data_IF_086075059776
#
_entry.id   IF_086075059776
#
_cell.length_a   1.000
_cell.length_b   1.000
_cell.length_c   1.000
_cell.angle_alpha   90.00
_cell.angle_beta   90.00
_cell.angle_gamma   90.00
#
_symmetry.space_group_name_H-M   'P 1'
#
loop_
_entity.id
_entity.type
_entity.pdbx_description
1 polymer ?
#
# COMPACT_ATOMS: atom_id res chain seq x y z
N UNK A 1 21.14 3.43 12.30
CA UNK A 1 20.43 4.66 11.55
C UNK A 1 20.59 5.82 12.67
N UNK A 2 20.28 7.16 12.23
CA UNK A 2 20.41 8.18 13.32
C UNK A 2 21.52 8.14 14.47
N UNK A 3 22.29 7.94 14.26
CA UNK A 3 23.83 7.83 14.92
C UNK A 3 23.54 6.23 15.61
N UNK A 4 22.75 5.57 15.52
CA UNK A 4 23.27 4.07 15.67
C UNK A 4 24.11 2.83 14.89
N UNK A 5 24.34 1.89 15.30
CA UNK A 5 25.19 1.16 14.38
C UNK A 5 23.37 0.07 14.35
N UNK A 6 22.90 -0.22 12.93
CA UNK A 6 21.74 -1.09 12.62
C UNK A 6 22.16 -1.98 12.06
N UNK A 7 21.75 -3.74 12.20
CA UNK A 7 21.79 -4.71 10.95
C UNK A 7 21.46 -4.18 9.70
N UNK A 8 22.32 -5.24 9.11
CA UNK A 8 21.14 -4.63 7.96
C UNK A 8 20.11 -5.20 6.86
N UNK A 9 19.84 -6.53 8.34
CA UNK A 9 18.60 -7.15 8.33
C UNK A 9 17.27 -6.03 9.33
N UNK A 10 17.77 -5.18 10.07
CA UNK A 10 16.76 -4.56 10.67
C UNK A 10 16.90 -3.21 9.77
N UNK A 11 17.76 -2.79 8.64
CA UNK A 11 18.09 -1.33 8.40
C UNK A 11 16.67 -2.25 6.95
N UNK A 12 16.51 -3.12 6.84
CA UNK A 12 15.83 -3.66 5.67
C UNK A 12 14.46 -3.66 5.98
N UNK A 13 14.13 -4.47 7.19
CA UNK A 13 12.53 -4.28 7.67
C UNK A 13 12.12 -2.99 7.72
N UNK A 14 13.52 -2.38 8.75
CA UNK A 14 12.31 -0.94 8.93
C UNK A 14 11.98 -0.03 7.59
N UNK A 15 12.95 0.08 7.02
CA UNK A 15 12.01 0.58 5.30
C UNK A 15 11.19 0.12 4.56
N UNK A 16 10.80 -1.70 4.58
CA UNK A 16 9.94 -1.93 3.83
C UNK A 16 8.66 -1.56 4.62
N UNK A 17 8.55 -1.60 5.95
CA UNK A 17 7.23 -1.53 6.93
C UNK A 17 7.10 -0.32 6.81
N UNK A 18 7.98 0.92 6.85
CA UNK A 18 7.85 2.57 6.55
C UNK A 18 7.52 2.86 5.62
N UNK A 19 8.12 1.86 3.93
CA UNK A 19 7.87 2.32 2.88
C UNK A 19 5.93 2.04 2.80
N UNK A 20 5.62 1.10 3.29
CA UNK A 20 4.24 0.37 3.22
C UNK A 20 3.41 1.21 4.72
N UNK A 21 3.68 1.29 5.43
CA UNK A 21 2.98 2.86 6.05
C UNK A 21 2.52 3.88 5.10
N UNK A 22 3.94 4.58 4.36
CA UNK A 22 2.92 5.47 3.79
C UNK A 22 2.00 5.17 2.54
N UNK A 23 2.38 3.85 1.86
CA UNK A 23 1.81 3.68 0.87
C UNK A 23 0.16 4.15 1.43
N UNK A 24 -0.21 3.20 2.52
CA UNK A 24 -1.45 3.05 3.52
C UNK A 24 -1.94 4.20 3.09
N UNK A 25 -1.19 5.72 3.51
CA UNK A 25 -1.61 7.02 3.92
C UNK A 25 -1.87 7.20 2.58
N UNK A 26 -0.86 7.12 1.59
CA UNK A 26 -1.57 7.40 0.13
C UNK A 26 -2.66 7.13 -0.30
N UNK A 27 -2.65 6.15 0.16
CA UNK A 27 -4.02 5.38 -0.69
C UNK A 27 -5.39 5.70 -0.26
N UNK A 28 -5.33 6.51 0.96
CA UNK A 28 -6.27 7.16 1.70
C UNK A 28 -6.50 8.61 1.07
N UNK A 29 -5.73 9.55 0.64
CA UNK A 29 -5.70 10.41 0.20
C UNK A 29 -5.78 10.34 -2.12
N UNK A 30 -5.03 9.73 -2.27
CA UNK A 30 -5.80 8.95 -3.38
C UNK A 30 -7.55 8.84 -3.59
N UNK A 31 -8.24 8.18 -2.72
CA UNK A 31 -9.75 7.90 -2.49
C UNK A 31 -10.24 8.89 -2.66
N UNK A 32 -9.66 10.12 -1.47
CA UNK A 32 -10.27 11.67 -1.18
C UNK A 32 -10.58 12.48 -2.36
N UNK A 33 -9.17 12.29 -3.12
CA UNK A 33 -8.96 12.94 -4.97
C UNK A 33 -9.82 11.79 -5.70
N UNK A 34 -10.76 10.69 -5.74
CA UNK A 34 -11.25 10.29 -6.64
C UNK A 34 -10.47 9.78 -7.45
N UNK A 35 -8.93 10.17 -6.88
CA UNK A 35 -7.81 8.69 -8.07
C UNK A 35 -8.09 7.44 -7.73
N UNK A 36 -7.70 6.35 -8.43
CA UNK A 36 -8.04 5.25 -8.75
C UNK A 36 -6.88 4.77 -8.03
N UNK A 37 -6.91 3.80 -7.01
CA UNK A 37 -6.31 3.37 -5.54
C UNK A 37 -5.42 2.16 -6.37
N UNK A 38 -4.30 1.45 -6.52
CA UNK A 38 -3.79 0.77 -6.94
C UNK A 38 -3.58 -0.78 -6.18
N UNK A 39 -3.70 -2.03 -6.84
CA UNK A 39 -3.56 -3.39 -5.71
C UNK A 39 -2.77 -3.08 -5.50
N UNK A 40 -1.59 -2.90 -4.71
CA UNK A 40 -0.05 -3.66 -4.58
C UNK A 40 -0.16 -4.08 -3.50
N UNK A 41 -1.07 -4.74 -2.55
CA UNK A 41 -1.02 -5.71 -1.39
C UNK A 41 -2.28 -6.68 -1.58
N UNK A 42 -2.65 -6.79 -3.05
CA UNK A 42 -4.20 -7.55 -2.81
C UNK A 42 -4.69 -6.35 -4.00
N UNK A 43 -6.00 -6.86 -4.61
CA UNK A 43 -7.04 -5.78 -5.33
C UNK A 43 -7.84 -5.01 -4.00
N UNK A 44 -7.37 -3.86 -4.73
CA UNK A 44 -8.59 -2.57 -4.13
C UNK A 44 -9.82 -2.78 -3.80
N UNK A 45 -10.49 -2.19 -2.87
CA UNK A 45 -12.04 -2.21 -2.82
C UNK A 45 -12.48 -2.10 -4.01
N UNK A 46 -12.10 -0.92 -4.61
CA UNK A 46 -12.65 -0.25 -5.97
C UNK A 46 -12.60 -1.73 -7.14
N UNK A 47 -11.34 -2.40 -7.09
CA UNK A 47 -11.32 -3.20 -8.05
C UNK A 47 -11.37 -4.38 -7.57
N UNK A 48 -11.90 -4.78 -6.25
CA UNK A 48 -13.37 -6.17 -6.16
C UNK A 48 -14.16 -5.65 -6.57
N UNK A 49 -15.05 -4.12 -6.22
CA UNK A 49 -16.62 -3.95 -6.52
C UNK A 49 -16.55 -4.60 -8.64
N UNK A 50 -15.42 -3.88 -8.96
CA UNK A 50 -15.57 -4.25 -10.28
C UNK A 50 -15.36 -5.78 -10.65
N UNK A 51 -14.62 -6.66 -10.49
CA UNK A 51 -14.67 -8.16 -10.44
C UNK A 51 -15.26 -8.81 -10.08
N UNK A 52 -16.60 -8.21 -8.96
CA UNK A 52 -17.80 -9.21 -8.72
C UNK A 52 -18.73 -9.05 -9.73
N UNK A 53 -19.05 -7.62 -10.53
CA UNK A 53 -20.05 -7.11 -11.31
C UNK A 53 -19.68 -7.93 -12.41
N UNK A 54 -17.99 -8.04 -13.11
CA UNK A 54 -17.85 -8.86 -14.06
C UNK A 54 -17.59 -10.20 -14.31
N UNK A 55 -17.83 -10.13 -12.83
CA UNK A 55 -17.91 -12.18 -12.78
C UNK A 55 -19.62 -12.47 -13.10
N UNK A 56 -20.50 -12.08 -12.91
CA UNK A 56 -22.15 -11.58 -12.75
C UNK A 56 -22.45 -11.91 -14.08
N UNK A 57 -21.70 -11.47 -15.36
CA UNK A 57 -22.09 -11.68 -16.77
C UNK A 57 -21.34 -12.61 -17.22
#
# INVERSE_FOLDING_TARGET
>A
MYGELWTKGNTLAILIRHQAHHRGQLSILMRQNGCKVPGVYGPSKERMGNLSYAAME
#
